data_IF_703278722667
#
_entry.id   IF_703278722667
#
_cell.length_a   1.000
_cell.length_b   1.000
_cell.length_c   1.000
_cell.angle_alpha   90.00
_cell.angle_beta   90.00
_cell.angle_gamma   90.00
#
_symmetry.space_group_name_H-M   'P 1'
#
loop_
_entity.id
_entity.type
_entity.pdbx_description
1 polymer ?
#
# COMPACT_ATOMS: atom_id res chain seq x y z
N UNK A 1 0.58 12.20 13.50
CA UNK A 1 2.08 11.96 13.10
C UNK A 1 2.16 12.64 11.62
N UNK A 2 3.62 13.20 11.77
CA UNK A 2 3.92 13.38 10.69
C UNK A 2 4.46 13.07 10.02
N UNK A 3 4.05 12.64 8.68
CA UNK A 3 4.81 11.88 7.52
C UNK A 3 5.70 12.22 6.73
N UNK A 4 6.78 12.54 7.99
CA UNK A 4 8.22 13.43 7.53
C UNK A 4 9.49 12.03 6.84
N UNK A 5 9.57 11.29 7.49
CA UNK A 5 10.58 10.21 7.84
C UNK A 5 10.71 9.70 5.94
N UNK A 6 9.57 9.52 4.82
CA UNK A 6 9.54 9.10 3.42
C UNK A 6 10.25 9.94 2.66
N UNK A 7 10.63 11.79 2.75
CA UNK A 7 10.79 12.43 1.73
C UNK A 7 12.67 12.78 2.13
N UNK A 8 13.07 12.18 3.02
CA UNK A 8 14.78 12.43 3.34
C UNK A 8 15.59 11.79 2.55
N UNK A 9 14.92 10.48 2.01
CA UNK A 9 16.00 9.76 1.36
C UNK A 9 16.34 9.55 -0.53
N UNK A 10 15.27 10.89 -0.79
CA UNK A 10 15.91 10.62 -2.35
C UNK A 10 16.50 12.02 -3.02
N UNK A 11 17.96 12.14 -2.63
CA UNK A 11 18.96 13.18 -3.51
C UNK A 11 19.91 11.73 -4.32
N UNK A 12 20.08 11.97 -5.50
CA UNK A 12 20.13 11.23 -6.62
C UNK A 12 20.71 9.92 -6.64
N UNK A 13 21.11 8.90 -6.86
CA UNK A 13 21.90 7.45 -7.57
C UNK A 13 22.44 7.28 -8.62
N UNK A 14 23.52 7.99 -9.08
CA UNK A 14 24.12 7.77 -10.35
C UNK A 14 24.20 6.31 -10.73
N UNK A 15 24.17 5.74 -11.87
CA UNK A 15 23.93 4.41 -12.59
C UNK A 15 25.70 4.11 -12.08
N UNK A 16 26.20 3.82 -10.89
CA UNK A 16 27.23 2.86 -11.15
C UNK A 16 26.95 1.70 -10.16
N UNK A 17 27.66 0.38 -10.46
CA UNK A 17 27.57 -1.06 -9.59
C UNK A 17 27.32 -0.45 -8.68
N UNK A 18 25.86 -1.03 -7.90
CA UNK A 18 25.64 -0.60 -6.27
C UNK A 18 26.01 -2.52 -5.94
N UNK A 19 26.68 -2.89 -4.72
CA UNK A 19 26.40 -3.91 -4.65
C UNK A 19 25.03 -4.59 -4.38
N UNK A 20 24.36 -5.44 -4.00
CA UNK A 20 23.27 -6.36 -3.64
C UNK A 20 23.39 -6.14 -2.14
N UNK A 21 23.32 -5.23 -1.64
CA UNK A 21 22.59 -4.83 -0.34
C UNK A 21 21.55 -6.24 -0.44
N UNK A 22 21.68 -7.33 1.00
CA UNK A 22 20.60 -8.60 1.43
C UNK A 22 19.42 -7.60 1.80
N UNK A 23 18.92 -6.69 1.70
CA UNK A 23 17.74 -5.20 2.67
C UNK A 23 16.39 -6.01 2.68
N UNK A 24 16.47 -7.16 1.42
CA UNK A 24 15.16 -8.08 1.04
C UNK A 24 15.44 -9.56 1.89
N UNK A 25 16.57 -10.27 2.37
CA UNK A 25 16.78 -11.04 4.09
C UNK A 25 16.67 -10.89 5.06
N UNK A 26 15.76 -11.20 5.55
CA UNK A 26 15.80 -11.44 7.29
C UNK A 26 16.01 -13.10 7.78
N UNK A 27 17.60 -12.75 8.14
CA UNK A 27 18.03 -14.73 8.89
C UNK A 27 16.88 -14.20 9.67
N UNK A 28 16.18 -15.69 10.09
CA UNK A 28 15.43 -16.08 10.89
C UNK A 28 15.52 -16.99 11.88
N UNK A 29 15.60 -16.42 13.05
CA UNK A 29 16.69 -17.28 13.99
C UNK A 29 15.51 -18.76 14.03
N UNK A 30 16.63 -19.73 14.56
CA UNK A 30 16.42 -21.33 14.70
C UNK A 30 15.39 -21.47 15.48
N UNK A 31 15.02 -20.91 16.78
CA UNK A 31 13.86 -21.07 17.65
C UNK A 31 12.31 -20.22 16.73
N UNK A 32 12.60 -19.26 15.88
CA UNK A 32 11.88 -18.57 15.31
C UNK A 32 11.40 -19.07 14.23
N UNK A 33 12.25 -20.67 13.43
CA UNK A 33 11.77 -21.42 12.56
C UNK A 33 10.82 -22.69 13.27
N UNK A 34 11.23 -23.04 14.51
CA UNK A 34 10.88 -24.23 15.02
C UNK A 34 9.12 -23.65 15.08
N UNK A 35 8.80 -22.17 15.57
CA UNK A 35 7.75 -22.00 15.60
C UNK A 35 6.47 -21.73 14.73
N UNK A 36 7.32 -21.01 13.20
CA UNK A 36 6.85 -21.37 12.29
C UNK A 36 6.13 -22.83 11.52
N UNK A 37 7.75 -23.84 11.65
CA UNK A 37 7.01 -24.86 11.68
C UNK A 37 6.16 -25.74 12.14
N UNK A 38 5.89 -25.26 13.29
CA UNK A 38 4.65 -26.07 13.98
C UNK A 38 3.40 -25.07 13.35
N UNK A 39 3.58 -24.26 13.75
CA UNK A 39 2.36 -23.12 12.84
C UNK A 39 1.88 -23.83 11.45
N UNK A 40 2.91 -23.94 10.75
CA UNK A 40 2.55 -24.98 8.91
C UNK A 40 2.42 -25.94 9.48
N UNK A 41 2.52 -26.99 10.57
CA UNK A 41 2.28 -28.20 10.69
C UNK A 41 1.02 -28.34 11.27
N UNK A 42 -0.38 -27.47 11.57
CA UNK A 42 -0.72 -27.47 11.72
C UNK A 42 -2.15 -27.15 10.42
N UNK A 43 -1.51 -26.72 9.45
CA UNK A 43 -2.44 -26.42 8.63
C UNK A 43 -2.48 -27.61 7.64
N UNK A 44 -3.70 -26.83 6.45
CA UNK A 44 -4.16 -28.26 5.46
C UNK A 44 -4.16 -26.88 4.03
N UNK A 45 -3.22 -27.18 3.04
CA UNK A 45 -3.35 -26.75 1.98
C UNK A 45 -4.49 -26.14 1.74
N UNK A 46 -5.26 -25.12 1.33
CA UNK A 46 -6.23 -24.05 1.24
C UNK A 46 -6.99 -23.53 2.55
N UNK A 47 -6.19 -23.35 3.69
CA UNK A 47 -6.67 -22.81 4.95
C UNK A 47 -6.46 -21.64 4.87
N UNK A 48 -7.25 -20.74 5.52
CA UNK A 48 -7.56 -19.06 5.40
C UNK A 48 -7.36 -18.57 6.49
N UNK A 49 -5.28 -17.77 6.15
CA UNK A 49 -4.81 -17.45 6.97
C UNK A 49 -4.91 -16.04 8.34
N UNK A 50 -6.56 -15.69 7.60
CA UNK A 50 -6.64 -14.72 8.09
C UNK A 50 -7.74 -14.56 9.76
N UNK A 51 -7.62 -16.30 10.16
CA UNK A 51 -8.12 -16.48 11.59
C UNK A 51 -7.11 -17.26 12.33
N UNK A 52 -5.38 -17.35 12.00
CA UNK A 52 -4.79 -17.58 12.62
C UNK A 52 -3.73 -16.98 12.92
N UNK A 53 -3.40 -16.44 14.65
CA UNK A 53 -2.55 -15.49 15.06
C UNK A 53 -1.39 -16.05 14.58
N UNK A 54 -0.67 -14.94 13.75
CA UNK A 54 1.13 -15.11 13.45
C UNK A 54 2.06 -14.35 14.26
N UNK A 55 2.85 -15.29 14.71
CA UNK A 55 3.72 -14.65 15.58
C UNK A 55 4.26 -13.29 15.11
N UNK A 56 5.07 -12.27 16.44
CA UNK A 56 4.95 -10.64 16.02
C UNK A 56 6.27 -10.50 15.04
N UNK A 57 7.75 -11.70 15.38
CA UNK A 57 8.32 -11.20 14.81
C UNK A 57 8.43 -11.12 13.46
N UNK A 58 7.19 -12.09 12.68
CA UNK A 58 6.74 -11.33 11.37
C UNK A 58 6.05 -10.15 10.77
N UNK A 59 5.80 -9.34 12.22
CA UNK A 59 5.07 -7.76 11.66
C UNK A 59 5.68 -6.98 11.78
N UNK A 60 4.90 -6.03 11.20
CA UNK A 60 5.77 -4.24 10.96
C UNK A 60 5.24 -3.57 11.90
N UNK A 61 5.19 -2.70 12.40
CA UNK A 61 5.21 -1.94 13.53
C UNK A 61 3.98 -0.91 13.15
N UNK A 62 3.17 -1.21 12.00
CA UNK A 62 2.73 -0.43 10.95
C UNK A 62 1.13 -1.16 10.62
N UNK A 63 0.16 -0.45 11.13
CA UNK A 63 -1.63 -0.72 10.42
C UNK A 63 -1.40 -0.90 8.97
N UNK A 64 -2.68 -2.03 8.68
CA UNK A 64 -2.48 -1.92 7.25
C UNK A 64 -2.97 -0.68 6.64
N UNK A 65 -3.88 0.22 7.70
CA UNK A 65 -4.91 1.48 7.05
C UNK A 65 -3.49 2.72 7.03
N UNK A 66 -2.07 2.06 7.74
CA UNK A 66 -1.18 3.50 7.48
C UNK A 66 -0.51 2.55 6.16
N UNK A 67 0.07 1.33 6.16
CA UNK A 67 0.66 0.74 5.02
C UNK A 67 -0.56 0.89 3.68
N UNK A 68 -1.11 1.33 3.41
CA UNK A 68 -1.85 2.00 2.01
C UNK A 68 -1.10 3.33 2.03
N UNK A 69 -0.76 4.25 2.59
CA UNK A 69 -0.46 5.42 2.22
C UNK A 69 0.86 5.59 1.35
N UNK A 70 1.53 4.08 1.73
CA UNK A 70 2.78 4.18 0.52
C UNK A 70 2.77 4.16 -0.54
N UNK A 71 1.25 4.02 -1.28
CA UNK A 71 0.94 3.60 -2.69
C UNK A 71 0.81 5.82 -2.66
N UNK A 72 1.02 6.72 -2.15
CA UNK A 72 0.51 7.86 -1.67
C UNK A 72 2.43 8.68 -1.95
N UNK A 73 3.66 8.06 -1.87
CA UNK A 73 4.58 8.24 -1.58
C UNK A 73 5.39 9.41 -2.64
N UNK A 74 4.67 9.13 -3.85
CA UNK A 74 5.92 9.97 -4.94
C UNK A 74 4.50 10.72 -5.56
N UNK A 75 4.07 11.98 -4.60
CA UNK A 75 3.40 13.04 -5.31
C UNK A 75 3.86 13.60 -6.76
N UNK A 76 5.09 13.91 -6.76
CA UNK A 76 5.76 14.28 -7.44
C UNK A 76 5.05 13.66 -9.00
N UNK A 77 4.93 12.27 -9.04
CA UNK A 77 4.55 11.41 -10.21
C UNK A 77 2.98 11.85 -10.02
N UNK A 78 2.16 12.30 -8.97
CA UNK A 78 0.65 12.21 -9.14
C UNK A 78 -0.10 13.34 -9.06
N UNK A 79 0.50 14.61 -8.69
CA UNK A 79 0.12 16.10 -8.82
C UNK A 79 -0.25 16.33 -10.29
N UNK A 80 1.12 16.32 -11.19
CA UNK A 80 0.74 16.73 -12.64
C UNK A 80 0.04 15.58 -13.68
N UNK A 81 -0.35 14.90 -13.22
CA UNK A 81 -1.58 14.00 -14.16
C UNK A 81 -2.50 14.57 -14.64
N UNK A 82 -3.67 15.47 -13.96
CA UNK A 82 -4.56 16.16 -14.23
C UNK A 82 -4.80 16.97 -15.12
N UNK A 83 -3.13 17.88 -15.47
CA UNK A 83 -2.88 18.84 -16.25
C UNK A 83 -2.31 18.23 -17.58
N UNK A 84 -2.34 16.85 -17.96
CA UNK A 84 -1.70 16.57 -18.73
C UNK A 84 -3.23 16.26 -20.25
N UNK A 85 -3.12 16.82 -21.23
CA UNK A 85 -4.44 16.88 -21.99
C UNK A 85 -4.12 15.72 -22.85
N UNK A 86 -3.07 15.51 -23.38
CA UNK A 86 -3.31 13.69 -24.32
C UNK A 86 -3.57 12.53 -23.66
N UNK A 87 -4.34 12.35 -24.27
CA UNK A 87 -5.07 11.18 -23.06
C UNK A 87 -4.22 9.76 -22.91
N UNK A 88 -3.50 9.62 -23.72
CA UNK A 88 -2.06 7.94 -23.71
C UNK A 88 -1.18 8.54 -22.61
N UNK A 89 -0.66 9.74 -22.70
CA UNK A 89 0.21 10.31 -22.23
C UNK A 89 -0.43 10.00 -20.47
N UNK A 90 -1.40 11.14 -20.14
CA UNK A 90 -2.11 10.43 -19.07
C UNK A 90 -2.05 9.45 -18.64
N UNK A 91 -2.60 8.40 -19.12
CA UNK A 91 -2.96 7.59 -18.35
C UNK A 91 -1.37 6.33 -18.49
N UNK A 92 -0.35 6.70 -19.45
CA UNK A 92 0.43 6.56 -19.08
C UNK A 92 1.39 6.51 -17.96
N UNK A 93 0.93 7.98 -16.88
CA UNK A 93 1.34 8.30 -15.90
C UNK A 93 0.95 7.75 -15.20
N UNK A 94 -0.68 7.85 -14.89
CA UNK A 94 -1.35 6.92 -13.91
C UNK A 94 -0.46 5.87 -13.60
N UNK A 95 -0.08 5.32 -14.59
CA UNK A 95 0.24 3.73 -14.24
C UNK A 95 1.96 3.49 -13.34
N UNK A 96 2.99 4.87 -14.21
CA UNK A 96 3.93 5.12 -13.63
C UNK A 96 3.73 5.57 -12.20
N UNK A 97 2.71 6.41 -11.73
CA UNK A 97 2.63 6.68 -10.58
C UNK A 97 1.97 5.43 -9.88
N UNK A 98 0.97 4.36 -10.50
CA UNK A 98 0.68 3.27 -9.43
C UNK A 98 1.84 2.41 -9.18
N UNK A 99 2.48 2.21 -10.35
CA UNK A 99 3.55 1.11 -9.68
C UNK A 99 5.33 1.70 -9.08
N UNK A 100 4.78 3.26 -8.88
CA UNK A 100 5.74 3.32 -7.76
C UNK A 100 5.48 3.63 -6.49
N UNK A 101 4.73 2.93 -6.14
CA UNK A 101 4.39 2.78 -4.40
C UNK A 101 4.23 1.41 -4.35
N UNK A 102 5.03 0.18 -4.70
CA UNK A 102 5.38 -0.96 -4.55
C UNK A 102 6.82 -1.49 -4.33
N UNK A 103 7.38 -0.73 -4.50
CA UNK A 103 8.89 -0.79 -3.79
C UNK A 103 9.22 -0.78 -2.37
N UNK A 104 7.89 0.37 -2.17
CA UNK A 104 8.20 0.80 -0.48
C UNK A 104 8.10 -0.07 0.49
N UNK A 105 8.66 -1.11 0.74
CA UNK A 105 8.68 -2.15 1.93
C UNK A 105 9.61 -2.19 2.95
N UNK A 106 9.01 -2.51 4.09
CA UNK A 106 10.39 -3.23 5.54
C UNK A 106 11.18 -3.70 5.05
N UNK A 107 12.40 -4.04 5.40
CA UNK A 107 13.01 -5.03 4.91
C UNK A 107 13.18 -6.38 5.49
N UNK A 108 13.01 -7.14 4.75
CA UNK A 108 12.38 -8.62 5.13
C UNK A 108 11.08 -9.20 4.77
N UNK A 109 10.87 -10.31 5.36
CA UNK A 109 9.23 -10.72 5.27
C UNK A 109 8.36 -10.23 6.70
N UNK A 110 7.87 -9.17 6.03
CA UNK A 110 7.23 -8.65 7.39
C UNK A 110 5.51 -8.32 6.76
N UNK A 111 4.44 -8.87 7.53
CA UNK A 111 2.97 -8.35 7.55
C UNK A 111 2.54 -7.24 8.18
N UNK A 112 2.07 -6.10 7.54
CA UNK A 112 1.19 -5.24 8.42
C UNK A 112 0.31 -6.05 9.67
N UNK A 113 0.09 -4.63 10.69
CA UNK A 113 -0.96 -5.69 11.66
C UNK A 113 -2.15 -5.99 10.86
N UNK A 114 -3.05 -6.55 11.40
CA UNK A 114 -4.81 -6.15 10.65
C UNK A 114 -5.39 -5.46 11.59
N UNK A 115 -5.49 -4.45 11.09
CA UNK A 115 -6.57 -3.43 11.74
C UNK A 115 -7.89 -4.28 12.37
N UNK A 116 -8.19 -3.58 13.58
CA UNK A 116 -9.95 -4.09 14.61
C UNK A 116 -10.87 -3.46 13.76
N UNK A 117 -11.49 -3.93 13.99
CA UNK A 117 -13.01 -3.73 13.22
C UNK A 117 -13.17 -1.49 13.86
N UNK A 118 -13.57 -0.94 13.24
CA UNK A 118 -13.79 0.67 13.33
C UNK A 118 -12.71 1.51 13.65
N UNK A 119 -11.08 0.38 13.63
CA UNK A 119 -9.77 1.40 13.08
C UNK A 119 -10.04 2.48 12.42
N UNK A 120 -9.55 3.52 12.37
CA UNK A 120 -8.90 4.63 11.54
C UNK A 120 -7.97 5.37 11.51
N UNK A 121 -7.53 5.59 10.53
CA UNK A 121 -6.03 6.08 10.48
C UNK A 121 -6.19 7.73 9.37
N UNK A 122 -6.02 8.89 9.85
CA UNK A 122 -5.82 9.95 8.84
C UNK A 122 -4.64 10.38 9.08
N UNK A 123 -4.15 11.12 7.42
CA UNK A 123 -2.62 11.23 7.58
C UNK A 123 -3.27 12.78 6.23
N UNK A 124 -1.68 13.23 6.44
CA UNK A 124 -2.07 14.57 5.28
C UNK A 124 -0.34 14.76 4.80
N UNK A 125 -0.67 15.14 3.68
CA UNK A 125 0.80 15.71 3.17
C UNK A 125 0.99 17.64 2.57
N UNK A 126 1.98 18.22 2.88
CA UNK A 126 2.25 19.49 2.85
C UNK A 126 3.11 19.04 1.22
N UNK A 127 2.52 19.73 0.13
CA UNK A 127 3.53 19.99 -0.72
C UNK A 127 4.23 20.90 -1.20
N UNK A 128 5.02 21.53 -1.77
CA UNK A 128 5.80 22.28 -2.24
C UNK A 128 5.33 23.88 -2.76
N UNK A 129 4.28 23.20 -3.55
CA UNK A 129 3.40 24.71 -3.39
C UNK A 129 2.15 25.53 -2.99
N UNK A 130 2.52 25.18 -1.59
CA UNK A 130 1.53 25.37 -0.39
C UNK A 130 0.39 24.95 -0.27
N UNK A 131 -0.23 23.66 -0.95
CA UNK A 131 -1.43 22.89 -1.13
C UNK A 131 -1.11 21.31 -0.27
N UNK A 132 -2.56 20.78 0.11
CA UNK A 132 -2.27 19.83 1.17
C UNK A 132 -3.01 18.62 0.18
N UNK A 133 -2.69 17.14 0.61
CA UNK A 133 -3.62 16.07 0.30
C UNK A 133 -3.97 15.40 1.52
N UNK A 134 -4.68 14.99 1.35
CA UNK A 134 -5.70 14.69 2.96
C UNK A 134 -6.24 12.95 2.51
N UNK A 135 -5.87 12.30 3.17
CA UNK A 135 -6.04 10.62 3.56
C UNK A 135 -6.75 10.24 4.98
N UNK A 136 -7.95 9.27 4.80
CA UNK A 136 -8.65 8.82 6.02
C UNK A 136 -8.96 7.04 5.17
N UNK A 137 -8.84 6.63 6.20
CA UNK A 137 -9.17 4.93 5.94
C UNK A 137 -9.52 4.22 7.16
N UNK A 138 -10.03 3.52 7.48
CA UNK A 138 -11.29 3.36 8.80
C UNK A 138 -11.27 1.36 8.21
N UNK A 139 -10.54 0.52 9.18
CA UNK A 139 -11.67 -1.15 8.82
C UNK A 139 -12.64 -0.86 8.75
N UNK A 140 -13.57 -1.02 7.83
CA UNK A 140 -14.66 -1.35 8.02
C UNK A 140 -15.29 -3.17 8.08
N UNK A 141 -14.30 -3.79 7.77
CA UNK A 141 -14.74 -5.06 8.40
C UNK A 141 -13.66 -5.70 8.59
N UNK A 142 -13.84 -7.01 10.16
CA UNK A 142 -12.56 -7.47 10.37
C UNK A 142 -12.83 -9.22 9.86
N UNK A 143 -13.91 -9.69 9.62
CA UNK A 143 -14.35 -11.13 9.27
C UNK A 143 -15.73 -11.37 7.47
N UNK A 144 -15.06 -11.28 6.71
CA UNK A 144 -13.82 -10.93 5.92
C UNK A 144 -12.65 -9.71 6.60
N UNK A 145 -11.92 -9.45 6.06
CA UNK A 145 -10.76 -8.17 6.56
C UNK A 145 -10.86 -7.32 5.26
N UNK A 146 -11.46 -6.12 5.58
CA UNK A 146 -11.62 -5.20 4.68
C UNK A 146 -11.98 -3.55 5.18
N UNK A 147 -10.27 -3.06 4.81
CA UNK A 147 -10.39 -1.55 4.78
C UNK A 147 -11.22 -1.01 3.58
N UNK A 148 -11.10 0.22 4.16
CA UNK A 148 -12.08 1.54 2.89
C UNK A 148 -10.87 2.92 3.25
N UNK A 149 -10.47 3.34 2.19
CA UNK A 149 -9.96 4.41 2.12
C UNK A 149 -9.98 5.54 1.34
N UNK A 150 -9.81 6.84 1.86
CA UNK A 150 -10.08 7.70 0.54
C UNK A 150 -9.00 9.04 0.64
N UNK A 151 -8.39 9.74 -0.47
CA UNK A 151 -7.44 10.43 -0.77
C UNK A 151 -7.78 11.41 -1.94
N UNK A 152 -7.37 12.92 -1.43
CA UNK A 152 -7.51 13.85 -2.14
C UNK A 152 -6.62 14.94 -1.89
N UNK A 153 -6.35 15.19 -2.90
CA UNK A 153 -5.22 16.91 -3.08
C UNK A 153 -6.60 17.35 -3.96
N UNK A 154 -7.34 18.48 -3.47
CA UNK A 154 -7.74 19.31 -3.99
C UNK A 154 -7.52 20.67 -4.86
N UNK A 155 -6.57 21.23 -4.31
CA UNK A 155 -6.31 22.07 -5.67
C UNK A 155 -5.72 21.39 -6.76
N UNK A 156 -5.06 20.29 -6.92
CA UNK A 156 -4.55 19.17 -7.57
C UNK A 156 -5.51 18.56 -8.67
N UNK A 157 -6.87 18.75 -8.03
CA UNK A 157 -8.25 18.12 -8.88
C UNK A 157 -8.09 16.46 -8.72
N UNK A 158 -7.35 15.96 -7.85
CA UNK A 158 -7.21 14.38 -7.69
C UNK A 158 -8.49 14.16 -6.68
N UNK A 159 -9.12 12.92 -6.89
CA UNK A 159 -9.27 12.14 -5.69
C UNK A 159 -9.34 10.80 -6.28
N UNK A 160 -8.73 10.10 -4.90
CA UNK A 160 -8.94 8.65 -5.10
C UNK A 160 -9.92 7.78 -4.05
N UNK A 161 -10.83 6.61 -4.35
CA UNK A 161 -11.35 6.12 -3.73
C UNK A 161 -11.17 4.77 -3.51
N UNK A 162 -10.93 3.83 -2.79
CA UNK A 162 -10.51 2.67 -2.59
C UNK A 162 -11.09 1.70 -1.43
N UNK A 163 -11.30 0.10 -1.93
CA UNK A 163 -10.93 -0.90 -0.58
C UNK A 163 -10.10 -1.60 -0.98
N UNK A 164 -9.51 -1.84 0.48
CA UNK A 164 -8.05 -3.10 0.48
C UNK A 164 -8.97 -4.29 0.54
N UNK A 165 -9.05 -5.66 0.31
CA UNK A 165 -9.72 -6.94 0.44
C UNK A 165 -8.79 -7.86 0.66
N UNK A 166 -7.45 -8.09 1.47
CA UNK A 166 -6.62 -9.17 1.38
C UNK A 166 -7.07 -10.37 2.33
N UNK A 167 -7.15 -11.25 1.08
CA UNK A 167 -7.90 -12.92 1.63
C UNK A 167 -6.16 -13.92 1.26
N UNK A 168 -5.86 -13.99 2.76
CA UNK A 168 -4.66 -14.73 3.25
C UNK A 168 -4.91 -16.29 2.70
N UNK A 169 -4.15 -17.07 2.15
CA UNK A 169 -4.05 -18.31 1.68
C UNK A 169 -2.90 -19.12 2.10
N UNK A 170 -3.10 -20.09 2.91
CA UNK A 170 -2.06 -21.36 2.55
C UNK A 170 -2.33 -22.54 1.61
N UNK A 171 -1.12 -22.37 1.32
CA UNK A 171 -1.11 -22.99 0.05
C UNK A 171 0.69 -24.16 0.03
N UNK A 172 0.58 -25.05 1.26
CA UNK A 172 1.62 -25.89 1.30
C UNK A 172 2.86 -24.79 1.85
N UNK A 173 3.90 -25.57 0.36
CA UNK A 173 5.18 -24.63 1.24
C UNK A 173 5.03 -23.05 0.27
N UNK A 174 4.00 -22.26 0.55
CA UNK A 174 3.99 -21.21 0.32
C UNK A 174 2.63 -20.66 0.89
N UNK A 175 2.84 -19.18 1.32
CA UNK A 175 1.83 -18.11 1.80
C UNK A 175 1.12 -17.34 0.76
N UNK A 176 0.38 -17.02 0.01
CA UNK A 176 -0.46 -16.17 -0.29
C UNK A 176 -1.49 -14.83 0.06
N UNK A 177 -1.43 -13.91 -0.05
CA UNK A 177 -2.47 -12.81 0.06
C UNK A 177 -2.87 -12.46 -1.09
N UNK A 178 -4.28 -12.51 -1.17
CA UNK A 178 -4.93 -12.35 -2.74
C UNK A 178 -5.24 -11.27 -1.88
N UNK A 179 -5.30 -10.03 -3.12
CA UNK A 179 -5.67 -8.73 -2.86
C UNK A 179 -6.87 -8.66 -3.86
N UNK A 180 -8.16 -8.59 -3.34
CA UNK A 180 -9.33 -8.32 -3.81
C UNK A 180 -10.00 -6.63 -3.81
N UNK A 181 -9.37 -5.66 -3.73
CA UNK A 181 -9.33 -4.59 -3.47
C UNK A 181 -9.51 -3.97 -4.83
N UNK A 182 -10.18 -2.56 -4.84
CA UNK A 182 -10.69 -1.96 -5.89
C UNK A 182 -10.06 -0.28 -5.81
N UNK A 183 -9.37 0.67 -6.46
CA UNK A 183 -9.29 1.51 -6.15
C UNK A 183 -9.49 2.53 -7.55
N UNK A 184 -10.12 3.81 -7.12
CA UNK A 184 -10.49 4.37 -8.34
C UNK A 184 -10.39 5.77 -8.07
N UNK A 185 -9.24 6.40 -9.22
CA UNK A 185 -8.47 7.41 -9.40
C UNK A 185 -9.51 8.10 -10.06
N UNK A 186 -9.58 9.67 -9.97
CA UNK A 186 -10.60 10.40 -10.47
C UNK A 186 -10.01 11.84 -10.63
N UNK A 187 -10.20 12.75 -11.57
CA UNK A 187 -9.87 14.14 -11.89
C UNK A 187 -10.86 15.10 -12.07
N UNK A 188 -11.04 15.83 -10.72
CA UNK A 188 -12.22 16.25 -10.90
C UNK A 188 -12.55 17.46 -11.76
N UNK A 189 -11.63 17.98 -12.62
CA UNK A 189 -11.47 18.77 -13.80
C UNK A 189 -11.85 18.38 -15.20
N UNK A 190 -11.50 16.77 -14.86
CA UNK A 190 -12.34 16.30 -16.31
C UNK A 190 -13.56 15.08 -16.18
N UNK A 191 -14.05 15.01 -17.14
CA UNK A 191 -15.18 14.05 -17.21
C UNK A 191 -16.78 14.76 -17.11
N UNK A 192 -16.76 16.03 -17.47
CA UNK A 192 -18.32 16.66 -17.53
C UNK A 192 -18.75 16.25 -18.77
N UNK A 193 -18.53 15.46 -19.66
CA UNK A 193 -18.75 14.91 -21.30
C UNK A 193 -20.05 14.67 -20.84
N UNK A 194 -21.08 15.01 -21.30
CA UNK A 194 -22.93 14.43 -21.89
C UNK A 194 -23.00 13.18 -22.22
N UNK A 195 -21.75 12.09 -22.27
CA UNK A 195 -21.84 10.70 -23.00
C UNK A 195 -20.70 9.76 -22.15
N UNK A 196 -20.64 10.05 -20.67
CA UNK A 196 -19.07 9.49 -20.56
C UNK A 196 -19.58 7.12 -20.64
N UNK A 197 -18.10 7.02 -21.34
CA UNK A 197 -17.94 5.46 -21.80
C UNK A 197 -18.03 5.06 -20.11
N UNK A 198 -18.89 3.93 -19.49
CA UNK A 198 -18.45 3.19 -18.61
C UNK A 198 -17.58 1.99 -18.58
#
# INVERSE_FOLDING_TARGET
MKIKEALTKWKGRSSTEEQRDDEDTTVVEPDQNNVLSHIISQLRPGADLSRITLPTFILEERSMLERITNFMAHPEGLLPIPTIDDPLERFLSVVKFYLSGWHIKPPGVKKPLNPILGETFTAWWDYPDNTKGYYISEQTSHHPPKSSYFFMAPEHHIRVDGTLRPRSKFLGNSAASLMEGISYLRFTNRGKSKGGEK
#
